data_IF_131185557504
#
_entry.id   IF_131185557504
#
_cell.length_a   1.000
_cell.length_b   1.000
_cell.length_c   1.000
_cell.angle_alpha   90.00
_cell.angle_beta   90.00
_cell.angle_gamma   90.00
#
_symmetry.space_group_name_H-M   'P 1'
#
loop_
_entity.id
_entity.type
_entity.pdbx_description
1 polymer ?
#
# COMPACT_ATOMS: atom_id res chain seq x y z
N UNK A 1 27.42 27.45 -19.26
CA UNK A 1 26.45 26.90 -19.51
C UNK A 1 25.67 26.99 -18.12
N UNK A 2 24.32 27.50 -17.69
CA UNK A 2 23.58 26.92 -16.27
C UNK A 2 23.22 25.81 -16.72
N UNK A 3 23.63 24.58 -16.15
CA UNK A 3 22.78 23.07 -16.17
C UNK A 3 21.18 23.36 -15.09
N UNK A 4 20.06 23.77 -15.99
CA UNK A 4 19.13 23.39 -15.31
C UNK A 4 18.26 21.95 -15.09
N UNK A 5 18.39 21.70 -13.75
CA UNK A 5 17.65 20.49 -13.29
C UNK A 5 16.24 20.13 -13.97
N UNK A 6 15.97 20.43 -14.82
CA UNK A 6 14.52 19.89 -15.37
C UNK A 6 14.14 18.63 -14.95
N UNK A 7 13.04 18.63 -13.16
CA UNK A 7 13.19 17.27 -12.94
C UNK A 7 12.20 16.66 -14.34
N UNK A 8 12.82 15.43 -15.13
CA UNK A 8 12.47 14.83 -15.57
C UNK A 8 11.03 13.96 -15.55
N UNK A 9 10.66 13.99 -14.42
CA UNK A 9 9.25 13.30 -13.73
C UNK A 9 8.08 13.73 -13.04
N UNK A 10 7.57 14.66 -13.17
CA UNK A 10 6.27 14.26 -13.16
C UNK A 10 5.59 13.54 -12.56
N UNK A 11 6.02 12.62 -11.53
CA UNK A 11 5.46 11.16 -11.36
C UNK A 11 3.52 12.15 -10.91
N UNK A 12 2.97 12.73 -10.24
CA UNK A 12 1.92 13.12 -9.94
C UNK A 12 0.82 11.94 -9.94
N UNK A 13 1.35 11.44 -8.34
CA UNK A 13 0.23 10.89 -7.59
C UNK A 13 -0.86 10.70 -8.48
N UNK A 14 -2.25 9.96 -9.03
CA UNK A 14 -3.53 10.59 -9.65
C UNK A 14 -4.21 10.24 -7.94
N UNK A 15 -4.54 11.57 -7.49
CA UNK A 15 -4.93 11.60 -6.46
C UNK A 15 -6.54 12.52 -7.01
N UNK A 16 -7.53 11.73 -6.31
CA UNK A 16 -9.10 11.73 -6.73
C UNK A 16 -9.56 13.41 -5.68
N UNK A 17 -8.71 12.73 -4.19
CA UNK A 17 -8.59 14.10 -3.20
C UNK A 17 -7.57 14.16 -2.55
N UNK A 18 -7.59 15.38 -1.65
CA UNK A 18 -6.35 15.55 -0.56
C UNK A 18 -5.97 14.86 0.25
N UNK A 19 -6.59 13.62 0.08
CA UNK A 19 -6.55 12.03 1.25
C UNK A 19 -6.90 10.85 0.58
N UNK A 20 -7.41 11.01 -0.45
CA UNK A 20 -8.49 9.74 -1.23
C UNK A 20 -7.58 9.37 -2.47
N UNK A 21 -6.80 8.49 -2.76
CA UNK A 21 -5.78 8.16 -4.38
C UNK A 21 -6.98 7.19 -4.96
N UNK A 22 -6.86 7.17 -6.28
CA UNK A 22 -7.27 6.06 -6.96
C UNK A 22 -7.43 4.87 -6.76
N UNK A 23 -6.36 4.41 -5.72
CA UNK A 23 -5.98 3.23 -5.47
C UNK A 23 -6.74 2.72 -4.36
N UNK A 24 -7.16 3.75 -3.58
CA UNK A 24 -7.84 3.17 -2.38
C UNK A 24 -9.27 2.79 -2.90
N UNK A 25 -9.91 3.76 -3.57
CA UNK A 25 -10.70 3.25 -4.28
C UNK A 25 -11.00 2.16 -4.81
N UNK A 26 -10.09 1.16 -5.86
CA UNK A 26 -10.09 0.22 -6.02
C UNK A 26 -9.60 -0.68 -4.85
N UNK A 27 -9.33 -0.47 -3.95
CA UNK A 27 -8.81 -1.45 -2.66
C UNK A 27 -10.19 -1.30 -2.39
N UNK A 28 -10.70 -0.68 -1.88
CA UNK A 28 -12.19 -0.96 -1.00
C UNK A 28 -12.98 -1.35 -2.13
N UNK A 29 -13.64 -1.29 -3.49
CA UNK A 29 -14.29 -2.05 -4.21
C UNK A 29 -13.82 -3.59 -4.58
N UNK A 30 -12.58 -3.99 -4.50
CA UNK A 30 -12.28 -5.22 -4.10
C UNK A 30 -12.47 -5.91 -2.88
N UNK A 31 -12.29 -5.43 -1.75
CA UNK A 31 -12.88 -5.58 -0.69
C UNK A 31 -14.51 -6.36 -0.65
N UNK A 32 -15.08 -5.29 -1.25
CA UNK A 32 -16.43 -5.51 -1.37
C UNK A 32 -16.75 -7.00 -2.08
N UNK A 33 -15.70 -6.83 -3.36
CA UNK A 33 -15.78 -8.33 -4.43
C UNK A 33 -15.62 -9.36 -3.53
N UNK A 34 -14.47 -9.38 -2.27
CA UNK A 34 -14.07 -10.69 -2.08
C UNK A 34 -15.15 -10.88 -0.88
N UNK A 35 -15.52 -9.94 -0.50
CA UNK A 35 -16.90 -10.04 0.84
C UNK A 35 -17.56 -11.10 -0.06
N UNK A 36 -18.15 -10.71 -1.38
CA UNK A 36 -19.46 -11.27 -1.74
C UNK A 36 -19.19 -12.39 -2.41
N UNK A 37 -17.72 -13.05 -2.92
CA UNK A 37 -17.53 -14.19 -3.69
C UNK A 37 -17.08 -15.09 -2.17
N UNK A 38 -17.14 -14.87 -1.32
CA UNK A 38 -16.12 -15.76 0.21
C UNK A 38 -17.62 -15.85 1.32
N UNK A 39 -18.28 -14.46 1.48
CA UNK A 39 -19.82 -14.46 2.73
C UNK A 39 -20.42 -15.54 2.33
N UNK A 40 -20.55 -16.77 0.90
CA UNK A 40 -21.14 -18.40 1.35
C UNK A 40 -20.54 -19.41 1.89
N UNK A 41 -19.23 -18.96 1.92
CA UNK A 41 -18.30 -19.89 2.64
C UNK A 41 -17.83 -19.96 3.79
N UNK A 42 -18.73 -18.62 4.46
CA UNK A 42 -18.51 -18.24 5.97
C UNK A 42 -19.92 -18.54 6.54
N UNK A 43 -19.89 -19.09 7.70
CA UNK A 43 -21.34 -19.66 8.82
C UNK A 43 -21.96 -18.61 8.56
N UNK A 44 -23.51 -18.57 9.06
CA UNK A 44 -24.26 -17.13 8.82
C UNK A 44 -23.79 -16.14 10.13
N UNK A 45 -23.64 -17.06 11.26
CA UNK A 45 -23.30 -16.49 12.82
C UNK A 45 -21.90 -15.34 12.85
N UNK A 46 -21.43 -15.92 11.99
CA UNK A 46 -19.65 -15.25 11.44
C UNK A 46 -19.68 -14.21 10.47
N UNK A 47 -20.69 -14.06 9.54
CA UNK A 47 -21.06 -13.03 8.46
C UNK A 47 -20.73 -11.74 9.31
N UNK A 48 -20.82 -10.81 10.41
CA UNK A 48 -20.81 -9.72 10.87
C UNK A 48 -19.03 -10.16 11.38
N UNK A 49 -18.45 -10.30 12.35
CA UNK A 49 -17.32 -10.99 12.33
C UNK A 49 -16.38 -10.67 11.24
N UNK A 50 -16.60 -11.24 9.87
CA UNK A 50 -16.01 -11.97 8.86
C UNK A 50 -15.93 -10.24 8.13
N UNK A 51 -17.20 -9.35 7.94
CA UNK A 51 -17.29 -8.16 7.98
C UNK A 51 -15.86 -7.46 8.52
N UNK A 52 -16.07 -7.72 9.63
CA UNK A 52 -15.29 -6.33 10.49
C UNK A 52 -14.08 -6.67 10.40
N UNK A 53 -13.50 -7.87 10.10
CA UNK A 53 -11.91 -8.42 9.69
C UNK A 53 -11.86 -7.42 8.68
N UNK A 54 -12.64 -7.76 7.53
CA UNK A 54 -11.98 -7.32 6.37
C UNK A 54 -12.21 -5.51 6.21
N UNK A 55 -13.29 -4.82 6.90
CA UNK A 55 -13.15 -3.47 7.41
C UNK A 55 -11.37 -3.01 7.60
N UNK A 56 -11.11 -4.12 9.06
CA UNK A 56 -10.20 -3.72 9.31
C UNK A 56 -9.01 -4.32 8.72
N UNK A 57 -8.73 -5.37 7.97
CA UNK A 57 -7.97 -5.40 7.04
C UNK A 57 -7.43 -4.16 6.20
N UNK A 58 -8.61 -3.72 5.50
CA UNK A 58 -8.74 -2.71 4.63
C UNK A 58 -7.94 -1.41 5.54
N UNK A 59 -8.63 -1.09 6.24
CA UNK A 59 -7.93 0.08 6.92
C UNK A 59 -6.43 0.12 7.27
N UNK A 60 -5.95 -1.62 7.70
CA UNK A 60 -4.56 -1.89 7.91
C UNK A 60 -3.72 -1.89 6.41
N UNK A 61 -4.15 -2.22 5.19
CA UNK A 61 -3.72 -1.94 3.94
C UNK A 61 -3.85 -0.25 3.68
N UNK A 62 -4.43 0.69 4.18
CA UNK A 62 -4.23 2.48 4.01
C UNK A 62 -3.12 2.88 4.51
N UNK A 63 -3.28 2.11 6.08
CA UNK A 63 -2.09 3.22 6.66
C UNK A 63 -0.60 3.12 6.50
N UNK A 64 -0.28 4.22 7.10
CA UNK A 64 1.11 4.15 6.41
C UNK A 64 1.94 3.56 7.52
N UNK A 65 2.92 2.53 7.56
CA UNK A 65 3.89 1.98 8.60
C UNK A 65 4.71 3.33 9.61
N UNK A 66 4.87 3.30 10.22
CA UNK A 66 5.71 4.14 11.13
C UNK A 66 7.20 4.18 10.66
N UNK A 67 8.26 2.75 10.27
CA UNK A 67 9.32 2.62 9.27
C UNK A 67 9.50 3.16 7.91
N UNK A 68 8.55 3.14 7.44
CA UNK A 68 8.20 3.47 5.83
C UNK A 68 7.34 4.29 5.41
N UNK A 69 7.63 5.92 5.92
CA UNK A 69 6.28 6.62 6.14
C UNK A 69 5.56 7.42 4.13
N UNK A 70 6.82 7.17 3.86
CA UNK A 70 6.62 7.44 2.25
C UNK A 70 6.08 6.60 1.34
N UNK A 71 5.87 5.35 2.13
CA UNK A 71 5.12 3.86 1.31
C UNK A 71 3.61 3.91 2.29
N UNK A 72 2.85 3.03 0.89
CA UNK A 72 1.68 2.84 1.86
C UNK A 72 1.46 1.10 2.32
N UNK A 73 0.99 0.61 3.65
CA UNK A 73 1.20 -0.97 3.82
C UNK A 73 1.48 -1.86 2.44
N UNK A 74 0.65 -1.94 1.59
CA UNK A 74 0.71 -2.72 0.77
C UNK A 74 1.37 -2.63 0.09
N UNK A 75 2.59 -1.63 0.08
CA UNK A 75 3.86 -1.20 -1.22
C UNK A 75 4.61 -1.84 0.03
N UNK A 76 5.04 -1.84 1.04
CA UNK A 76 6.07 -1.98 2.03
C UNK A 76 5.33 -3.62 2.11
N UNK A 77 4.65 -4.63 1.90
CA UNK A 77 4.52 -5.75 1.90
C UNK A 77 4.64 -6.05 0.64
N UNK A 78 4.21 -5.49 -0.58
CA UNK A 78 4.65 -6.01 -1.99
C UNK A 78 6.23 -5.87 -2.15
N UNK A 79 6.84 -4.91 -1.59
CA UNK A 79 8.36 -5.03 -1.49
C UNK A 79 9.16 -6.19 -0.70
N UNK A 80 8.35 -6.67 0.55
CA UNK A 80 8.97 -7.37 1.07
C UNK A 80 8.73 -8.72 0.59
N UNK A 81 7.87 -9.13 -0.24
CA UNK A 81 7.55 -10.45 -0.79
C UNK A 81 8.51 -10.44 -2.00
N UNK A 82 8.66 -9.11 -2.57
CA UNK A 82 9.69 -9.40 -3.68
C UNK A 82 11.17 -9.42 -3.80
N UNK A 83 11.54 -8.75 -2.23
CA UNK A 83 12.71 -8.87 -1.75
C UNK A 83 13.15 -9.61 -2.00
N UNK A 84 14.49 -10.13 -2.99
CA UNK A 84 15.42 -11.04 -3.07
C UNK A 84 16.19 -11.40 -2.24
N UNK A 85 16.23 -11.91 -0.72
CA UNK A 85 16.85 -12.12 0.60
C UNK A 85 18.31 -12.33 0.32
N UNK A 86 18.43 -13.18 -0.93
CA UNK A 86 20.22 -13.20 -1.54
C UNK A 86 20.82 -12.61 -1.83
N UNK A 87 19.98 -11.27 -2.26
CA UNK A 87 20.74 -10.07 -3.23
C UNK A 87 21.08 -9.25 -1.55
N UNK A 88 22.64 -9.21 -1.88
CA UNK A 88 23.62 -8.05 -0.66
C UNK A 88 23.18 -6.81 -1.66
N UNK A 89 22.64 -5.20 -1.00
CA UNK A 89 22.70 -3.95 -1.33
C UNK A 89 24.12 -3.37 -0.13
N UNK A 90 25.05 -2.85 -1.03
CA UNK A 90 26.00 -2.14 -0.51
C UNK A 90 25.70 -1.34 0.05
N UNK A 91 25.45 -1.30 1.54
CA UNK A 91 25.19 0.08 2.62
C UNK A 91 26.79 1.43 2.27
N UNK A 92 26.03 2.63 1.29
CA UNK A 92 26.83 3.20 1.23
C UNK A 92 26.32 3.84 2.69
N UNK A 93 27.74 4.53 3.29
CA UNK A 93 27.88 5.17 4.37
C UNK A 93 28.33 6.35 3.82
N UNK A 94 27.48 7.53 4.14
CA UNK A 94 27.76 9.03 3.97
C UNK A 94 28.32 9.03 5.10
N UNK A 95 30.00 9.48 4.83
CA UNK A 95 30.81 10.22 5.26
C UNK A 95 29.81 11.40 5.87
N UNK A 96 29.49 11.28 7.42
CA UNK A 96 29.35 12.96 7.67
C UNK A 96 30.53 13.76 7.62
N UNK A 97 30.39 15.16 6.94
CA UNK A 97 31.61 16.00 7.57
C UNK A 97 30.84 16.62 8.53
#
# INVERSE_FOLDING_TARGET
>A
MRTYRIPNEVASELKISRSIYLFDLFLIMSLILIRYITIPLVHSDFHMLYTLFLIAFGVFMIIRPKTNPKKRMYQAMYFSIVRKKDTYSSIDYSESE
#
